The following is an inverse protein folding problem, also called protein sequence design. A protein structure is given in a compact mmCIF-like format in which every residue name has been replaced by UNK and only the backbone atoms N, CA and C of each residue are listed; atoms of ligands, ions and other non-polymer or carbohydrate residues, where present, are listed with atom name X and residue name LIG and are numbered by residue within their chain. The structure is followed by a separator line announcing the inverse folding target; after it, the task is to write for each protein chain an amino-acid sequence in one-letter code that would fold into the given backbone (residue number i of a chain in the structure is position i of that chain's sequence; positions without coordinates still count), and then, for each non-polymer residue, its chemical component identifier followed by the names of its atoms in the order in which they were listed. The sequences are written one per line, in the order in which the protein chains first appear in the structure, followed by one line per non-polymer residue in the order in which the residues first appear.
data_IF_122491159093
#
_entry.id   IF_122491159093
#
_cell.length_a   1.000
_cell.length_b   1.000
_cell.length_c   1.000
_cell.angle_alpha   90.00
_cell.angle_beta   90.00
_cell.angle_gamma   90.00
#
_symmetry.space_group_name_H-M   'P 1'
#
loop_
_entity.id
_entity.type
_entity.pdbx_description
1 polymer ?
#
# COMPACT_ATOMS: atom_id res chain seq x y z
N UNK A 1 15.22 44.86 -8.52
CA UNK A 1 14.39 44.93 -7.46
C UNK A 1 12.91 43.85 -6.89
N UNK A 2 13.31 43.04 -6.00
CA UNK A 2 12.09 42.20 -5.82
C UNK A 2 12.57 42.16 -4.22
N UNK A 3 12.03 43.25 -3.69
CA UNK A 3 12.33 43.10 -1.62
C UNK A 3 10.88 41.75 -1.02
N UNK A 4 11.80 40.43 -1.06
CA UNK A 4 10.96 39.71 -0.08
C UNK A 4 11.52 40.46 1.29
N UNK A 5 9.70 40.84 1.85
CA UNK A 5 9.45 40.84 3.31
C UNK A 5 10.48 39.92 4.12
N UNK A 6 11.10 40.40 5.08
CA UNK A 6 11.96 39.56 5.91
C UNK A 6 11.55 39.04 7.73
N UNK A 7 9.85 39.06 7.34
CA UNK A 7 9.02 38.32 8.31
C UNK A 7 8.23 36.81 8.26
N UNK A 8 8.66 35.78 9.04
CA UNK A 8 7.68 34.70 9.27
C UNK A 8 8.24 33.38 8.68
N UNK A 9 10.17 33.44 8.32
CA UNK A 9 10.76 31.55 8.26
C UNK A 9 11.19 31.79 9.92
N UNK A 10 11.14 31.71 10.94
CA UNK A 10 11.23 31.41 11.96
C UNK A 10 10.41 30.02 12.67
N UNK A 11 10.77 28.97 11.85
CA UNK A 11 10.82 27.70 12.45
C UNK A 11 12.01 27.80 13.25
N UNK A 12 11.65 27.83 14.78
CA UNK A 12 12.74 28.07 15.77
C UNK A 12 13.31 26.53 15.56
N UNK A 13 14.21 26.31 15.49
CA UNK A 13 15.15 25.40 15.32
C UNK A 13 15.97 25.52 17.42
N UNK A 14 15.47 26.56 18.00
CA UNK A 14 15.47 26.70 19.87
C UNK A 14 14.78 25.68 20.54
N UNK A 15 15.19 24.55 20.13
CA UNK A 15 14.16 23.63 20.83
C UNK A 15 14.94 22.31 21.68
N UNK A 16 15.08 22.35 22.51
CA UNK A 16 15.67 21.18 23.26
C UNK A 16 15.12 19.60 22.68
N UNK A 17 16.82 19.01 22.34
CA UNK A 17 16.15 17.36 21.56
C UNK A 17 14.78 16.80 22.23
N UNK A 18 14.53 16.60 23.84
CA UNK A 18 13.78 16.09 24.84
C UNK A 18 12.47 16.33 24.65
N UNK A 19 12.56 18.05 24.26
CA UNK A 19 10.88 18.52 24.30
C UNK A 19 9.71 17.67 23.95
N UNK A 20 9.85 16.92 22.71
CA UNK A 20 8.80 15.63 22.09
C UNK A 20 8.66 14.61 22.13
N UNK A 21 10.01 14.68 23.41
CA UNK A 21 9.54 12.85 23.94
C UNK A 21 8.42 12.30 24.93
N UNK A 22 8.12 11.95 24.90
CA UNK A 22 6.39 11.34 25.40
C UNK A 22 6.68 10.84 26.67
N UNK A 23 6.05 11.68 27.49
CA UNK A 23 5.77 11.91 28.95
C UNK A 23 4.64 11.65 29.88
N UNK A 24 4.40 10.81 30.64
CA UNK A 24 3.66 10.33 31.35
C UNK A 24 3.13 11.90 32.25
N UNK A 25 1.28 12.58 31.92
CA UNK A 25 0.83 13.15 32.08
C UNK A 25 0.12 13.41 33.53
N UNK A 26 0.58 13.79 34.59
CA UNK A 26 -0.15 13.44 35.70
C UNK A 26 -1.52 13.98 35.91
N UNK A 27 -1.93 15.32 35.04
CA UNK A 27 -3.37 16.26 34.74
C UNK A 27 -4.16 15.68 33.82
N UNK A 28 -5.13 15.48 33.40
CA UNK A 28 -5.95 16.05 31.79
C UNK A 28 -5.41 17.24 31.32
N UNK A 29 -5.17 17.19 30.19
CA UNK A 29 -5.50 18.17 29.02
C UNK A 29 -6.20 19.29 28.78
N UNK A 30 -5.93 20.35 29.15
CA UNK A 30 -6.93 21.58 28.39
C UNK A 30 -6.68 22.09 27.64
N UNK A 31 -7.94 21.60 26.41
CA UNK A 31 -7.62 22.38 24.84
C UNK A 31 -9.30 22.60 24.71
N UNK A 32 -9.40 23.86 23.92
CA UNK A 32 -10.80 24.20 23.82
C UNK A 32 -11.15 23.59 22.53
N UNK A 33 -12.34 23.56 22.16
CA UNK A 33 -13.06 23.15 21.02
C UNK A 33 -12.31 23.39 19.90
N UNK A 34 -12.45 25.03 19.89
CA UNK A 34 -11.86 25.69 18.88
C UNK A 34 -10.18 25.89 18.86
N UNK A 35 -9.76 25.73 19.46
CA UNK A 35 -7.59 25.53 19.32
C UNK A 35 -7.94 23.73 18.45
N UNK A 36 -8.90 22.65 19.36
CA UNK A 36 -8.45 21.09 18.47
C UNK A 36 -8.89 21.41 16.69
N UNK A 37 -10.38 21.99 16.90
CA UNK A 37 -10.52 22.33 15.13
C UNK A 37 -9.62 23.04 14.60
N UNK A 38 -8.61 23.98 15.17
CA UNK A 38 -7.96 25.04 14.23
C UNK A 38 -6.42 23.44 13.96
N UNK A 39 -6.01 23.32 15.01
CA UNK A 39 -5.26 22.15 14.63
C UNK A 39 -5.30 20.83 14.25
N UNK A 40 -6.44 20.53 14.15
CA UNK A 40 -6.98 19.34 13.03
C UNK A 40 -6.50 19.33 11.73
N UNK A 41 -6.30 20.45 11.41
CA UNK A 41 -6.27 21.24 9.70
C UNK A 41 -4.87 20.66 9.64
N UNK A 42 -3.74 20.95 10.60
CA UNK A 42 -2.42 21.01 10.62
C UNK A 42 -1.52 18.98 10.26
N UNK A 43 -2.80 18.38 11.08
CA UNK A 43 -2.41 16.99 10.84
C UNK A 43 -3.04 15.96 9.95
N UNK A 44 -3.86 16.44 8.94
CA UNK A 44 -4.90 16.08 8.11
C UNK A 44 -4.20 15.12 7.03
N UNK A 45 -4.28 13.91 7.31
CA UNK A 45 -3.42 12.49 6.03
C UNK A 45 -4.37 12.35 4.67
N UNK A 46 -5.80 12.18 5.57
CA UNK A 46 -6.49 11.56 4.00
C UNK A 46 -7.42 12.60 3.56
N UNK A 47 -8.25 12.75 2.61
CA UNK A 47 -9.41 13.72 1.92
C UNK A 47 -9.92 14.46 2.99
N UNK A 48 -10.41 15.43 2.65
CA UNK A 48 -11.17 16.53 3.78
C UNK A 48 -12.67 16.16 3.32
N UNK A 49 -13.44 15.47 4.01
CA UNK A 49 -15.12 15.74 3.59
C UNK A 49 -15.58 16.69 3.59
N UNK A 50 -14.69 17.94 4.17
CA UNK A 50 -15.69 19.19 3.71
C UNK A 50 -14.92 19.86 2.36
N UNK A 51 -14.24 19.21 2.01
CA UNK A 51 -13.23 19.87 0.33
C UNK A 51 -14.53 19.44 -0.67
N UNK A 52 -14.83 20.08 -1.54
CA UNK A 52 -15.73 19.91 -2.47
C UNK A 52 -14.99 20.52 -3.82
N UNK A 53 -14.01 20.93 -3.74
CA UNK A 53 -12.92 21.30 -4.67
C UNK A 53 -12.02 19.98 -5.48
N UNK A 54 -11.94 19.33 -6.48
CA UNK A 54 -11.09 18.51 -7.11
C UNK A 54 -9.64 19.19 -7.00
N UNK A 55 -8.56 18.29 -6.65
CA UNK A 55 -6.95 18.64 -7.27
C UNK A 55 -7.07 18.94 -9.08
N UNK A 56 -6.42 19.55 -9.58
CA UNK A 56 -5.85 19.69 -10.96
C UNK A 56 -5.85 18.36 -11.40
N UNK A 57 -5.86 17.75 -12.55
CA UNK A 57 -5.35 16.29 -12.90
C UNK A 57 -4.91 15.98 -13.95
N UNK A 58 -4.88 17.50 -14.37
CA UNK A 58 -4.45 17.62 -16.29
C UNK A 58 -3.00 16.94 -16.33
N UNK A 59 -3.00 16.59 -17.59
CA UNK A 59 -1.76 15.63 -17.56
C UNK A 59 -0.89 14.64 -16.46
N UNK A 60 -2.03 14.27 -15.41
CA UNK A 60 -1.25 13.88 -14.76
C UNK A 60 -1.23 12.26 -14.41
N UNK A 61 -0.86 11.51 -14.92
CA UNK A 61 -0.77 10.25 -15.19
C UNK A 61 -0.60 8.94 -14.26
N UNK A 62 0.10 9.55 -13.26
CA UNK A 62 0.62 8.63 -11.70
C UNK A 62 -0.46 7.77 -11.41
N UNK A 63 0.37 6.38 -10.92
CA UNK A 63 -0.26 5.90 -10.06
C UNK A 63 -1.34 5.81 -9.34
N UNK A 64 -2.57 5.43 -9.34
CA UNK A 64 -3.68 6.13 -8.48
C UNK A 64 -3.78 4.73 -7.96
N UNK A 65 -3.66 3.36 -8.30
CA UNK A 65 -4.14 2.23 -7.81
C UNK A 65 -3.79 2.23 -5.82
N UNK A 66 -4.90 2.00 -5.13
CA UNK A 66 -5.07 1.86 -3.72
C UNK A 66 -4.37 0.19 -3.61
N UNK A 67 -4.31 -0.43 -3.96
CA UNK A 67 -3.90 -2.13 -4.40
C UNK A 67 -2.32 -1.88 -4.25
N UNK A 68 -2.03 -0.93 -4.64
CA UNK A 68 -0.17 -0.65 -5.49
C UNK A 68 0.41 -1.34 -4.11
N UNK A 69 1.04 -2.26 -3.90
CA UNK A 69 1.85 -2.90 -2.55
C UNK A 69 3.88 -2.23 -3.10
N UNK A 70 4.34 -1.65 -2.10
CA UNK A 70 6.02 -1.70 -2.07
C UNK A 70 6.36 -2.81 -1.30
N UNK A 71 7.87 -3.40 -1.32
CA UNK A 71 8.03 -4.69 -0.82
C UNK A 71 7.52 -4.78 1.13
N UNK A 72 7.73 -3.57 1.97
CA UNK A 72 7.08 -3.17 2.88
C UNK A 72 5.71 -3.62 3.52
N UNK A 73 4.76 -3.33 2.60
CA UNK A 73 3.26 -3.60 2.65
C UNK A 73 3.41 -4.81 1.80
N UNK A 74 3.83 -5.27 0.88
CA UNK A 74 3.77 -6.75 0.40
C UNK A 74 3.79 -7.94 1.61
N UNK A 75 5.00 -8.02 2.13
CA UNK A 75 5.68 -8.77 3.34
C UNK A 75 4.58 -8.97 4.24
N UNK A 76 3.94 -7.69 4.63
CA UNK A 76 3.31 -7.46 6.37
C UNK A 76 1.88 -8.33 5.69
N UNK A 77 1.22 -8.02 4.53
CA UNK A 77 0.11 -8.29 3.65
C UNK A 77 0.51 -9.91 4.00
N UNK A 78 1.18 -10.47 2.94
CA UNK A 78 1.51 -11.97 2.96
C UNK A 78 2.02 -12.46 4.02
N UNK A 79 2.39 -12.18 4.92
CA UNK A 79 2.49 -12.75 6.69
C UNK A 79 0.86 -13.28 7.13
N UNK A 80 -0.11 -11.86 7.14
CA UNK A 80 -1.36 -11.80 6.89
C UNK A 80 -2.27 -12.92 6.78
N UNK A 81 -2.12 -13.19 5.15
CA UNK A 81 -2.64 -14.53 4.82
C UNK A 81 -3.01 -16.02 5.68
N UNK A 82 -3.71 -16.37 5.38
CA UNK A 82 -4.26 -17.61 6.65
C UNK A 82 -3.64 -18.95 5.90
N UNK A 83 -3.07 -19.04 4.30
CA UNK A 83 -2.66 -19.72 3.30
C UNK A 83 -3.51 -21.36 3.33
N UNK A 84 -4.70 -21.06 3.43
CA UNK A 84 -5.61 -22.02 3.35
C UNK A 84 -5.92 -23.46 2.40
N UNK A 85 -6.22 -23.87 3.51
CA UNK A 85 -6.43 -25.87 2.48
C UNK A 85 -7.51 -25.15 1.31
N UNK A 86 -7.66 -25.96 0.46
CA UNK A 86 -8.46 -25.71 -0.57
C UNK A 86 -9.32 -24.30 -0.32
N UNK A 87 -8.41 -23.16 -1.54
CA UNK A 87 -8.96 -22.16 -1.13
C UNK A 87 -9.66 -21.90 -1.65
N UNK A 88 -10.87 -20.67 -1.79
CA UNK A 88 -11.71 -20.18 -2.08
C UNK A 88 -11.82 -19.07 -3.11
N UNK A 89 -9.89 -18.49 -2.60
CA UNK A 89 -9.51 -17.55 -3.54
C UNK A 89 -9.68 -18.05 -5.01
N UNK A 90 -8.51 -19.39 -4.75
CA UNK A 90 -8.11 -19.88 -6.07
C UNK A 90 -9.26 -20.38 -6.77
N UNK A 91 -10.68 -21.00 -6.34
CA UNK A 91 -11.99 -21.76 -6.90
C UNK A 91 -12.50 -20.19 -7.99
N UNK A 92 -12.51 -19.00 -7.00
CA UNK A 92 -13.03 -18.04 -7.70
C UNK A 92 -12.18 -16.78 -8.44
N UNK A 93 -10.97 -17.73 -8.74
CA UNK A 93 -10.06 -16.84 -9.92
C UNK A 93 -10.39 -17.49 -11.49
N UNK A 94 -10.64 -16.94 -12.50
CA UNK A 94 -10.89 -17.68 -13.23
C UNK A 94 -9.69 -18.78 -14.46
N UNK A 95 -8.45 -18.13 -13.74
CA UNK A 95 -7.05 -18.88 -14.33
C UNK A 95 -6.67 -20.07 -12.93
N UNK A 96 -7.78 -19.90 -12.32
CA UNK A 96 -6.89 -20.71 -11.25
C UNK A 96 -5.45 -21.62 -10.44
N UNK A 97 -5.34 -19.70 -10.23
CA UNK A 97 -4.06 -19.17 -9.68
C UNK A 97 -3.79 -20.08 -8.61
N UNK A 98 -2.54 -20.41 -8.25
CA UNK A 98 -2.30 -21.17 -6.93
C UNK A 98 -1.95 -19.84 -5.69
N UNK A 99 -2.83 -18.95 -5.35
CA UNK A 99 -2.52 -18.25 -4.20
C UNK A 99 -2.22 -18.30 -2.91
N UNK A 100 -1.84 -19.13 -2.67
CA UNK A 100 -1.80 -19.80 -1.70
C UNK A 100 -0.50 -20.24 -1.45
N UNK A 101 0.21 -20.93 -2.92
CA UNK A 101 1.78 -20.82 -2.60
C UNK A 101 2.54 -19.81 -3.14
N UNK A 102 1.94 -18.82 -3.69
CA UNK A 102 2.64 -17.73 -4.81
C UNK A 102 2.23 -16.72 -3.02
N UNK A 103 1.84 -16.87 -2.26
CA UNK A 103 1.44 -15.83 -1.32
C UNK A 103 2.41 -16.28 -0.30
N UNK A 104 2.77 -17.67 -0.06
CA UNK A 104 3.39 -17.96 0.65
C UNK A 104 5.13 -17.93 0.32
N UNK A 105 4.74 -17.96 -1.14
CA UNK A 105 6.50 -17.51 -1.62
C UNK A 105 6.39 -16.13 -1.45
N UNK A 106 5.81 -15.34 -1.29
CA UNK A 106 6.49 -13.68 -1.24
C UNK A 106 6.70 -13.86 0.50
N UNK A 107 6.01 -14.25 1.00
CA UNK A 107 6.08 -14.32 2.70
C UNK A 107 7.33 -14.58 3.48
N UNK A 108 8.04 -15.79 2.49
CA UNK A 108 9.29 -16.07 2.65
C UNK A 108 10.28 -15.56 1.88
N UNK A 109 10.03 -14.64 0.79
CA UNK A 109 11.14 -13.32 0.18
C UNK A 109 11.60 -14.00 -1.45
N UNK A 110 11.22 -15.29 -1.58
CA UNK A 110 11.17 -16.05 -2.31
C UNK A 110 10.10 -15.30 -3.67
N UNK A 111 10.73 -14.19 -4.36
CA UNK A 111 9.77 -13.22 -5.30
C UNK A 111 9.57 -13.94 -6.69
N UNK A 112 10.70 -14.62 -6.90
CA UNK A 112 10.89 -14.98 -8.14
C UNK A 112 10.09 -16.62 -8.19
N UNK A 113 10.05 -17.62 -7.00
CA UNK A 113 9.21 -18.46 -7.17
C UNK A 113 7.63 -18.05 -7.33
N UNK A 114 7.21 -17.08 -6.55
CA UNK A 114 5.91 -16.42 -6.72
C UNK A 114 5.69 -16.07 -8.10
N UNK A 115 6.85 -15.56 -8.71
CA UNK A 115 6.19 -15.02 -10.28
C UNK A 115 6.22 -16.34 -11.27
N UNK A 116 7.24 -17.09 -11.03
CA UNK A 116 7.29 -18.18 -11.85
C UNK A 116 5.50 -19.09 -11.69
N UNK A 117 5.23 -19.33 -10.28
CA UNK A 117 3.78 -19.35 -10.27
C UNK A 117 2.89 -18.97 -10.51
N UNK A 118 2.78 -17.31 -10.94
CA UNK A 118 1.63 -16.68 -11.19
C UNK A 118 1.76 -16.76 -12.74
N UNK A 119 3.30 -16.55 -13.43
CA UNK A 119 3.10 -17.01 -14.85
C UNK A 119 2.96 -18.33 -15.47
N UNK A 120 2.88 -19.53 -14.34
CA UNK A 120 2.83 -20.45 -15.22
C UNK A 120 1.40 -21.05 -15.05
N UNK A 121 0.43 -20.27 -15.02
CA UNK A 121 -0.85 -20.38 -14.85
C UNK A 121 -1.77 -19.09 -15.42
N UNK A 122 -1.00 -17.95 -15.53
CA UNK A 122 -1.76 -16.48 -16.43
C UNK A 122 -0.35 -15.78 -16.69
N UNK A 123 0.24 -15.90 -18.08
CA UNK A 123 1.25 -14.85 -18.17
C UNK A 123 0.84 -13.65 -18.72
N UNK A 124 -0.31 -13.20 -18.24
CA UNK A 124 -0.69 -11.80 -18.01
C UNK A 124 -0.40 -11.67 -16.89
N UNK A 125 -0.04 -12.12 -15.82
CA UNK A 125 0.54 -12.09 -14.41
C UNK A 125 0.44 -10.39 -13.97
N UNK A 126 1.06 -9.54 -14.52
CA UNK A 126 1.42 -8.23 -14.20
C UNK A 126 -0.16 -7.54 -14.24
N UNK A 127 -0.28 -7.53 -15.51
CA UNK A 127 -1.63 -7.30 -16.10
C UNK A 127 -2.75 -6.95 -15.31
N UNK A 128 -3.03 -8.38 -14.99
CA UNK A 128 -4.33 -9.37 -14.22
C UNK A 128 -3.61 -8.65 -12.29
N UNK A 129 -2.82 -8.28 -12.22
CA UNK A 129 -2.70 -7.99 -10.54
C UNK A 129 -2.93 -6.46 -10.52
N UNK A 130 -2.36 -5.98 -11.65
CA UNK A 130 -2.91 -4.30 -11.76
C UNK A 130 -4.61 -4.15 -11.85
N UNK A 131 -5.35 -4.85 -13.11
CA UNK A 131 -6.62 -4.65 -13.28
C UNK A 131 -7.68 -5.37 -12.94
N UNK A 132 -7.61 -6.76 -12.45
CA UNK A 132 -8.28 -7.13 -12.13
C UNK A 132 -9.72 -6.57 -10.87
N UNK A 133 -10.70 -6.95 -11.14
CA UNK A 133 -11.75 -6.60 -10.70
C UNK A 133 -11.85 -7.57 -9.54
N UNK A 134 -10.88 -7.59 -7.86
CA UNK A 134 -10.88 -8.38 -7.63
C UNK A 134 -11.78 -8.86 -6.34
N UNK A 135 -12.50 -7.93 -6.20
CA UNK A 135 -13.83 -7.86 -5.10
C UNK A 135 -14.49 -8.69 -5.76
N UNK A 136 -14.76 -8.85 -6.57
CA UNK A 136 -15.90 -9.91 -7.38
C UNK A 136 -15.42 -11.02 -7.60
N UNK A 137 -14.36 -11.09 -7.67
CA UNK A 137 -13.28 -12.63 -8.12
C UNK A 137 -12.53 -13.32 -6.41
N UNK A 138 -11.00 -13.03 -6.35
CA UNK A 138 -10.34 -14.27 -5.92
C UNK A 138 -10.53 -13.38 -4.20
N UNK A 139 -10.69 -11.87 -4.23
CA UNK A 139 -10.95 -11.17 -3.12
C UNK A 139 -12.16 -11.47 -2.54
N UNK A 140 -13.14 -11.48 -3.20
CA UNK A 140 -14.68 -11.91 -2.73
C UNK A 140 -14.45 -13.27 -1.70
N UNK A 141 -14.11 -14.60 -2.46
CA UNK A 141 -14.33 -15.36 -2.07
C UNK A 141 -13.27 -15.61 -0.75
N UNK A 142 -12.44 -14.50 -0.19
CA UNK A 142 -10.91 -14.84 0.49
C UNK A 142 -12.03 -15.30 2.10
N UNK A 143 -11.71 -16.19 2.88
CA UNK A 143 -11.76 -16.64 3.99
C UNK A 143 -11.78 -14.99 5.14
N UNK A 144 -10.85 -14.16 4.84
CA UNK A 144 -10.42 -13.84 5.84
C UNK A 144 -11.56 -12.27 5.77
N UNK A 145 -12.41 -12.27 5.27
CA UNK A 145 -13.58 -11.57 4.57
C UNK A 145 -14.29 -11.73 6.30
N UNK A 146 -14.26 -12.74 6.94
CA UNK A 146 -14.90 -12.93 8.22
C UNK A 146 -14.27 -12.45 9.23
N UNK A 147 -13.48 -11.54 8.95
CA UNK A 147 -12.20 -10.56 10.09
C UNK A 147 -12.63 -9.05 10.16
N UNK A 148 -12.23 -8.58 10.90
CA UNK A 148 -12.90 -6.67 10.91
C UNK A 148 -10.91 -6.46 10.15
N UNK A 149 -10.17 -6.74 9.83
CA UNK A 149 -9.69 -6.47 9.27
C UNK A 149 -9.57 -6.67 7.44
N UNK A 150 -10.37 -7.45 6.89
CA UNK A 150 -11.06 -7.66 5.72
C UNK A 150 -10.29 -8.48 5.10
N UNK A 151 -10.68 -8.63 3.54
CA UNK A 151 -9.88 -9.74 2.71
C UNK A 151 -8.46 -9.66 2.35
N UNK A 152 -7.64 -10.23 1.76
CA UNK A 152 -6.37 -10.37 1.39
C UNK A 152 -5.94 -9.19 -0.04
N UNK A 153 -5.67 -8.44 0.07
CA UNK A 153 -4.80 -7.47 -1.03
C UNK A 153 -4.18 -8.78 -2.10
N UNK A 154 -5.06 -9.52 -2.84
CA UNK A 154 -4.52 -10.14 -3.65
C UNK A 154 -3.63 -10.02 -4.65
N UNK A 155 -4.13 -8.90 -5.40
CA UNK A 155 -3.65 -8.54 -6.66
C UNK A 155 -2.72 -7.77 -6.77
N UNK A 156 -2.77 -6.64 -5.78
CA UNK A 156 -1.29 -5.63 -5.15
C UNK A 156 -0.02 -6.90 -5.18
N UNK A 157 0.07 -7.89 -4.43
CA UNK A 157 0.74 -9.04 -3.76
C UNK A 157 1.32 -9.86 -5.37
N UNK A 158 0.07 -9.93 -6.38
CA UNK A 158 0.52 -10.45 -7.51
C UNK A 158 1.49 -9.35 -8.58
N UNK A 159 0.97 -8.53 -8.55
CA UNK A 159 1.58 -7.38 -9.04
C UNK A 159 2.96 -6.84 -8.42
N UNK A 160 2.81 -6.89 -7.24
CA UNK A 160 4.18 -6.82 -6.28
C UNK A 160 5.42 -8.25 -6.65
N UNK A 161 4.85 -9.09 -7.18
CA UNK A 161 5.77 -10.42 -7.21
C UNK A 161 6.22 -10.22 -8.48
N UNK A 162 5.36 -10.03 -9.74
CA UNK A 162 5.87 -9.98 -11.15
C UNK A 162 6.58 -8.98 -11.19
N UNK A 163 6.38 -7.27 -11.01
CA UNK A 163 7.10 -6.47 -10.98
C UNK A 163 8.59 -6.43 -11.05
N UNK A 164 8.95 -7.41 -9.47
CA UNK A 164 10.05 -7.82 -8.77
C UNK A 164 10.84 -8.65 -10.17
N UNK A 165 9.95 -9.55 -10.62
CA UNK A 165 10.56 -10.51 -11.31
C UNK A 165 11.35 -9.69 -12.67
N UNK A 166 9.94 -8.80 -13.31
CA UNK A 166 10.37 -7.81 -14.50
C UNK A 166 11.55 -7.38 -14.24
N UNK A 167 11.37 -6.84 -13.77
CA UNK A 167 13.18 -5.24 -13.24
C UNK A 167 14.61 -6.16 -12.56
N UNK A 168 14.09 -7.77 -12.52
CA UNK A 168 14.83 -8.45 -12.40
C UNK A 168 16.03 -8.73 -13.87
N UNK A 169 14.84 -9.22 -14.93
CA UNK A 169 15.22 -9.60 -16.27
C UNK A 169 15.79 -8.12 -17.02
N UNK A 170 15.08 -7.41 -16.81
CA UNK A 170 16.05 -6.62 -17.24
C UNK A 170 17.46 -5.77 -16.77
N UNK A 171 17.63 -6.07 -15.69
CA UNK A 171 19.15 -6.14 -15.13
C UNK A 171 19.99 -7.32 -15.72
N UNK A 172 19.63 -8.34 -16.14
CA UNK A 172 20.26 -9.53 -16.52
C UNK A 172 20.18 -9.46 -17.71
N UNK A 173 19.28 -8.77 -18.92
CA UNK A 173 19.46 -8.72 -20.26
C UNK A 173 20.22 -7.20 -20.56
N UNK A 174 20.74 -6.54 -19.65
CA UNK A 174 22.03 -5.50 -19.56
C UNK A 174 22.92 -5.53 -18.88
N UNK A 175 23.46 -7.07 -18.74
CA UNK A 175 24.74 -7.43 -18.29
C UNK A 175 24.78 -8.40 -19.69
N UNK A 176 24.38 -8.75 -20.39
CA UNK A 176 25.29 -9.83 -21.84
C UNK A 176 24.65 -8.52 -23.30
N UNK A 177 24.67 -7.73 -23.03
CA UNK A 177 24.73 -6.74 -24.44
C UNK A 177 26.42 -6.07 -24.14
#
# INVERSE_FOLDING_TARGET
GFGVSSRDLSWGLNGNILALNPRIQTHAALHSTASKKQAKKQWKRNSDKSCSTCETLENNFDDIKPTTLGERGALREAVRCLKCADAPCQKSCPTHLDIKSFITSIANKNYYGAAKMILSDNPLGLTCGMVCPTSDLCVGGCNLYATEEGPINIGGLQQFATEVYQNRDANQSGSNR
#
